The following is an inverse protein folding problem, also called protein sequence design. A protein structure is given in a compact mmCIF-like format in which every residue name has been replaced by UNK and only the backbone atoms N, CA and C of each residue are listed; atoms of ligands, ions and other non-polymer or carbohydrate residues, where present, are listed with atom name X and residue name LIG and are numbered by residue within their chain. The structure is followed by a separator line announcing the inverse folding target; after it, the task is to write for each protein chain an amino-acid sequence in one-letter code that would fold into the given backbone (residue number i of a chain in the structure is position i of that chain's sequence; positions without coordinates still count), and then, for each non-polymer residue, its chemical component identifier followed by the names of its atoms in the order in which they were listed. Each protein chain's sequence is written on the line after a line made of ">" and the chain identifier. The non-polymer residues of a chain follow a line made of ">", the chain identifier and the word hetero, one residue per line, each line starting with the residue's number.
data_IF_916820412204
#
_entry.id   IF_916820412204
#
_cell.length_a   1.000
_cell.length_b   1.000
_cell.length_c   1.000
_cell.angle_alpha   90.00
_cell.angle_beta   90.00
_cell.angle_gamma   90.00
#
_symmetry.space_group_name_H-M   'P 1'
#
loop_
_entity.id
_entity.type
_entity.pdbx_description
1 polymer ?
#
# COMPACT_ATOMS: atom_id res chain seq x y z
N UNK A 1 27.06 -14.55 73.57
CA UNK A 1 26.47 -13.68 72.82
C UNK A 1 26.74 -12.32 73.25
N UNK A 2 26.79 -11.28 72.42
CA UNK A 2 27.92 -11.52 71.66
C UNK A 2 28.76 -10.13 72.02
N UNK A 3 29.92 -9.89 71.94
CA UNK A 3 30.73 -9.09 70.92
C UNK A 3 31.48 -7.41 70.71
N UNK A 4 32.59 -7.24 70.83
CA UNK A 4 32.94 -5.72 71.35
C UNK A 4 32.91 -5.64 69.23
N UNK A 5 33.86 -4.68 68.77
CA UNK A 5 33.86 -2.91 69.60
C UNK A 5 33.86 -1.70 68.84
N UNK A 6 34.37 -0.87 69.70
CA UNK A 6 34.70 0.49 68.81
C UNK A 6 35.79 0.56 67.48
N UNK A 7 35.70 1.17 66.63
CA UNK A 7 37.20 1.93 66.32
C UNK A 7 36.91 3.02 64.79
N UNK A 8 37.32 4.23 65.22
CA UNK A 8 37.60 5.02 64.18
C UNK A 8 37.62 5.18 62.74
N UNK A 9 37.69 6.46 61.94
CA UNK A 9 38.38 7.53 61.07
C UNK A 9 38.50 6.91 59.98
N UNK A 10 38.19 7.57 58.41
CA UNK A 10 38.39 8.19 57.38
C UNK A 10 37.87 8.91 56.94
N UNK A 11 38.08 10.36 57.31
CA UNK A 11 39.13 11.09 56.24
C UNK A 11 38.50 11.69 54.71
N UNK A 12 38.07 12.96 54.72
CA UNK A 12 37.44 13.75 53.38
C UNK A 12 38.61 12.77 52.40
N UNK A 13 37.75 12.75 51.62
CA UNK A 13 38.46 13.10 49.64
C UNK A 13 36.92 13.74 48.81
N UNK A 14 37.31 14.68 49.11
CA UNK A 14 36.29 15.79 47.86
C UNK A 14 37.23 15.34 46.46
N UNK A 15 36.22 14.79 45.78
CA UNK A 15 36.70 14.82 44.32
C UNK A 15 36.06 15.79 43.51
N UNK A 16 36.68 17.07 43.17
CA UNK A 16 36.22 18.12 42.39
C UNK A 16 36.04 17.56 41.20
N UNK A 17 34.81 17.82 40.68
CA UNK A 17 34.57 18.50 38.64
C UNK A 17 35.75 18.53 38.42
N UNK A 18 35.60 17.57 37.61
CA UNK A 18 36.18 17.45 36.11
C UNK A 18 34.93 17.53 34.61
N UNK A 19 34.93 17.94 33.93
CA UNK A 19 34.64 17.91 32.99
C UNK A 19 33.40 16.67 32.45
N UNK A 20 32.22 16.96 32.50
CA UNK A 20 31.40 16.08 31.55
C UNK A 20 31.27 16.55 30.04
N UNK A 21 32.23 16.05 29.47
CA UNK A 21 32.50 16.50 27.69
C UNK A 21 31.47 16.00 27.69
N UNK A 22 30.61 17.28 26.60
CA UNK A 22 29.47 17.77 25.42
C UNK A 22 30.04 17.22 24.25
N UNK A 23 30.52 15.87 24.49
CA UNK A 23 30.64 15.30 23.07
C UNK A 23 30.04 14.19 22.58
N UNK A 24 29.17 13.27 22.70
CA UNK A 24 29.01 12.52 21.11
C UNK A 24 27.43 12.53 21.34
N UNK A 25 26.94 13.90 20.95
CA UNK A 25 25.43 13.36 20.30
C UNK A 25 26.00 12.89 18.55
N UNK A 26 26.70 12.15 18.44
CA UNK A 26 26.71 11.26 17.26
C UNK A 26 25.07 11.35 16.52
N UNK A 27 24.95 12.01 15.61
CA UNK A 27 24.11 12.68 14.20
C UNK A 27 23.78 11.26 13.94
N UNK A 28 22.67 10.31 14.63
CA UNK A 28 22.54 8.87 14.32
C UNK A 28 21.79 8.94 12.86
N UNK A 29 22.97 9.15 11.60
CA UNK A 29 22.00 8.74 10.28
C UNK A 29 20.96 7.87 10.25
N UNK A 30 20.35 8.16 9.93
CA UNK A 30 18.60 7.59 10.16
C UNK A 30 19.47 5.95 9.10
N UNK A 31 19.46 5.21 9.78
CA UNK A 31 19.92 3.70 9.20
C UNK A 31 18.80 3.28 8.19
N UNK A 32 19.78 3.32 7.23
CA UNK A 32 18.86 3.55 6.04
C UNK A 32 18.43 1.89 5.99
N UNK A 33 16.77 2.02 5.75
CA UNK A 33 16.50 0.97 6.20
C UNK A 33 16.02 0.03 5.23
N UNK A 34 16.36 -1.22 5.48
CA UNK A 34 17.16 -2.56 4.48
C UNK A 34 15.63 -3.09 3.82
N UNK A 35 15.32 -2.61 2.99
CA UNK A 35 13.83 -3.44 2.55
C UNK A 35 14.17 -5.18 1.92
N UNK A 36 13.75 -5.98 2.81
CA UNK A 36 13.74 -6.56 2.49
C UNK A 36 11.98 -7.50 1.24
N UNK A 37 12.93 -7.99 0.53
CA UNK A 37 11.98 -8.87 -0.59
C UNK A 37 11.44 -10.28 -0.38
N UNK A 38 10.32 -10.24 -0.56
CA UNK A 38 10.17 -12.00 -0.48
C UNK A 38 9.30 -12.21 -1.49
N UNK A 39 9.52 -13.20 -1.91
CA UNK A 39 8.79 -13.56 -3.33
C UNK A 39 8.01 -14.81 -2.86
N UNK A 40 6.32 -14.42 -3.27
CA UNK A 40 4.92 -15.32 -2.99
C UNK A 40 4.49 -15.88 -3.90
N UNK A 41 4.22 -17.10 -4.17
CA UNK A 41 4.05 -17.98 -4.63
C UNK A 41 2.58 -18.75 -4.31
N UNK A 42 1.54 -18.65 -5.24
CA UNK A 42 0.19 -19.15 -4.89
C UNK A 42 0.51 -20.45 -5.57
N UNK A 43 -0.53 -21.53 -5.12
CA UNK A 43 -1.18 -22.24 -5.97
C UNK A 43 -2.69 -22.24 -6.13
N UNK A 44 -2.55 -22.69 -7.75
CA UNK A 44 -3.87 -22.82 -8.00
C UNK A 44 -5.26 -23.21 -7.34
N UNK A 45 -6.16 -22.96 -7.68
CA UNK A 45 -7.45 -24.02 -7.19
C UNK A 45 -8.28 -23.80 -8.51
N UNK A 46 -8.99 -25.56 -9.01
CA UNK A 46 -9.63 -25.17 -10.00
C UNK A 46 -9.29 -24.28 -11.17
N UNK A 47 -10.06 -23.80 -11.77
CA UNK A 47 -10.05 -22.94 -12.72
C UNK A 47 -9.28 -21.67 -13.09
N UNK A 48 -8.91 -21.30 -11.40
CA UNK A 48 -8.10 -19.78 -11.02
C UNK A 48 -6.70 -19.80 -11.98
N UNK A 49 -6.52 -20.40 -12.74
CA UNK A 49 -5.60 -19.78 -13.34
C UNK A 49 -5.61 -19.41 -14.97
N UNK A 50 -6.45 -19.72 -15.25
CA UNK A 50 -7.15 -18.83 -16.37
C UNK A 50 -8.09 -17.63 -16.38
N UNK A 51 -7.21 -16.27 -16.47
CA UNK A 51 -7.59 -14.91 -16.30
C UNK A 51 -8.96 -14.86 -16.66
N UNK A 52 -9.58 -14.47 -16.15
CA UNK A 52 -11.26 -13.89 -16.13
C UNK A 52 -10.81 -12.49 -16.69
N UNK A 53 -12.06 -12.06 -17.68
CA UNK A 53 -11.47 -10.90 -18.39
C UNK A 53 -13.10 -10.04 -17.52
N UNK A 54 -12.27 -9.10 -17.12
CA UNK A 54 -13.68 -7.96 -16.50
C UNK A 54 -13.85 -6.55 -16.63
N UNK A 55 -14.98 -6.18 -17.41
CA UNK A 55 -14.96 -4.50 -17.34
C UNK A 55 -16.03 -4.23 -16.89
N UNK A 56 -16.40 -4.59 -15.91
CA UNK A 56 -17.02 -3.43 -14.54
C UNK A 56 -16.65 -4.75 -13.30
N UNK A 57 -16.28 -3.48 -12.35
CA UNK A 57 -16.05 -3.26 -11.04
C UNK A 57 -16.53 -3.08 -9.75
N UNK A 58 -17.38 -3.39 -9.11
CA UNK A 58 -17.89 -3.15 -7.88
C UNK A 58 -17.22 -3.33 -6.28
N UNK A 59 -17.56 -2.22 -5.61
CA UNK A 59 -16.62 -2.30 -4.18
C UNK A 59 -17.88 -2.54 -2.88
N UNK A 60 -18.47 -3.44 -2.20
CA UNK A 60 -19.53 -3.16 -1.51
C UNK A 60 -18.54 -3.40 -0.18
N UNK A 61 -19.67 -2.21 1.15
CA UNK A 61 -18.94 -2.72 2.05
C UNK A 61 -19.87 -3.24 3.16
N UNK A 62 -19.62 -4.26 3.67
CA UNK A 62 -20.22 -5.36 4.73
C UNK A 62 -19.60 -4.97 6.12
N UNK A 63 -20.64 -5.55 6.92
CA UNK A 63 -20.61 -5.90 8.71
C UNK A 63 -19.03 -6.37 8.43
N UNK A 64 -17.76 -5.80 8.30
CA UNK A 64 -16.95 -6.53 8.71
C UNK A 64 -15.64 -7.55 7.51
N UNK A 65 -16.56 -7.08 6.41
CA UNK A 65 -15.68 -7.53 4.98
C UNK A 65 -16.73 -6.99 3.92
N UNK A 66 -15.61 -6.71 3.19
CA UNK A 66 -16.07 -6.09 1.81
C UNK A 66 -15.96 -7.28 0.72
N UNK A 67 -16.86 -6.95 0.02
CA UNK A 67 -17.15 -7.73 -0.77
C UNK A 67 -16.86 -6.86 -2.43
N UNK A 68 -15.71 -7.16 -3.12
CA UNK A 68 -15.46 -6.74 -4.75
C UNK A 68 -15.83 -7.67 -5.89
N UNK A 69 -16.99 -7.30 -6.53
CA UNK A 69 -17.14 -7.92 -7.70
C UNK A 69 -16.80 -7.56 -8.90
N UNK A 70 -16.40 -8.34 -9.97
CA UNK A 70 -15.80 -8.40 -10.86
C UNK A 70 -16.87 -9.39 -11.86
N UNK A 71 -17.28 -8.15 -12.86
CA UNK A 71 -18.14 -8.61 -14.09
C UNK A 71 -17.94 -7.99 -15.21
N UNK A 72 -19.12 -8.49 -16.30
CA UNK A 72 -18.73 -8.02 -17.62
C UNK A 72 -20.34 -7.42 -17.96
N UNK A 73 -20.45 -6.20 -18.55
CA UNK A 73 -21.39 -5.97 -19.27
C UNK A 73 -20.74 -6.21 -20.74
N UNK A 74 -22.04 -5.95 -21.62
CA UNK A 74 -21.87 -5.64 -22.65
C UNK A 74 -21.60 -4.56 -23.46
N UNK A 75 -21.06 -4.74 -24.33
CA UNK A 75 -20.50 -3.48 -25.27
C UNK A 75 -21.81 -2.48 -25.75
N UNK A 76 -23.11 -2.92 -25.98
CA UNK A 76 -24.40 -2.17 -26.35
C UNK A 76 -24.95 -1.82 -24.50
N UNK A 77 -24.90 -2.41 -23.46
CA UNK A 77 -25.10 -1.91 -22.00
C UNK A 77 -23.94 -0.82 -22.10
N UNK A 78 -23.05 -0.73 -21.90
CA UNK A 78 -21.99 0.13 -21.54
C UNK A 78 -22.12 1.30 -22.67
N UNK A 79 -22.61 1.36 -23.89
CA UNK A 79 -23.07 2.45 -24.90
C UNK A 79 -24.42 2.90 -24.55
N UNK A 80 -25.06 2.21 -23.88
CA UNK A 80 -26.38 3.02 -23.04
C UNK A 80 -25.94 3.95 -22.15
N UNK A 81 -25.06 3.10 -21.02
CA UNK A 81 -24.82 3.42 -19.61
C UNK A 81 -24.03 5.11 -19.79
N UNK A 82 -23.03 5.13 -21.12
CA UNK A 82 -22.56 6.35 -21.60
C UNK A 82 -22.85 7.38 -21.96
N UNK A 83 -24.75 7.09 -22.05
CA UNK A 83 -25.74 7.98 -22.65
C UNK A 83 -26.80 8.46 -21.48
N UNK A 84 -26.74 7.60 -20.25
CA UNK A 84 -27.66 8.14 -19.21
C UNK A 84 -27.08 9.69 -19.15
N UNK A 85 -28.46 10.26 -18.24
CA UNK A 85 -28.29 11.60 -18.13
C UNK A 85 -28.52 12.70 -19.37
N UNK A 86 -28.67 11.98 -20.29
CA UNK A 86 -28.78 12.71 -21.53
C UNK A 86 -30.22 13.09 -21.78
N UNK A 87 -30.89 13.98 -22.26
CA UNK A 87 -32.19 13.99 -22.50
C UNK A 87 -32.74 13.36 -23.79
N UNK A 88 -33.73 12.43 -22.72
CA UNK A 88 -34.57 11.61 -23.92
C UNK A 88 -33.80 9.95 -23.57
N UNK A 89 -33.11 10.06 -22.94
CA UNK A 89 -32.70 8.91 -22.20
C UNK A 89 -33.66 8.11 -21.18
N UNK A 90 -34.19 7.25 -21.28
CA UNK A 90 -35.28 6.60 -20.11
C UNK A 90 -33.63 6.22 -18.91
N UNK A 91 -33.66 6.40 -17.82
CA UNK A 91 -32.75 6.10 -16.62
C UNK A 91 -33.52 4.77 -16.46
N UNK A 92 -32.97 3.35 -16.34
CA UNK A 92 -33.56 1.92 -16.19
C UNK A 92 -33.63 2.16 -14.76
N UNK A 93 -34.29 1.19 -13.90
CA UNK A 93 -34.47 0.57 -12.57
C UNK A 93 -33.29 -0.05 -12.37
N UNK A 94 -32.75 -0.76 -13.16
CA UNK A 94 -31.86 -1.54 -13.12
C UNK A 94 -31.22 -2.19 -14.39
N UNK A 95 -29.87 -2.83 -14.28
CA UNK A 95 -29.31 -3.41 -15.59
C UNK A 95 -28.36 -5.01 -15.30
N UNK A 96 -28.63 -5.47 -16.59
CA UNK A 96 -28.03 -7.01 -16.23
C UNK A 96 -26.96 -6.84 -16.73
N UNK A 97 -26.01 -7.72 -16.05
CA UNK A 97 -24.88 -8.11 -16.30
C UNK A 97 -24.23 -9.42 -16.07
N UNK A 98 -23.24 -9.85 -16.12
CA UNK A 98 -22.81 -11.17 -15.86
C UNK A 98 -21.38 -11.12 -14.86
N UNK A 99 -21.84 -11.74 -13.41
CA UNK A 99 -21.04 -11.90 -12.47
C UNK A 99 -20.01 -12.69 -12.89
N UNK A 100 -18.56 -12.52 -12.99
CA UNK A 100 -17.45 -13.32 -13.50
C UNK A 100 -16.35 -13.79 -12.06
N UNK A 101 -16.78 -12.81 -11.15
CA UNK A 101 -15.87 -12.92 -9.84
C UNK A 101 -16.10 -12.58 -8.54
N UNK A 102 -16.57 -13.46 -7.46
CA UNK A 102 -17.02 -12.15 -6.30
C UNK A 102 -15.92 -12.42 -5.53
N UNK A 103 -15.38 -11.85 -5.13
CA UNK A 103 -14.28 -12.04 -3.72
C UNK A 103 -14.65 -11.23 -2.83
N UNK A 104 -14.67 -11.90 -1.40
CA UNK A 104 -14.77 -11.26 -0.16
C UNK A 104 -13.75 -10.95 0.88
N UNK A 105 -13.44 -9.85 1.34
CA UNK A 105 -12.56 -9.51 1.72
C UNK A 105 -12.18 -8.39 3.28
N UNK A 106 -11.11 -8.57 4.22
CA UNK A 106 -11.30 -8.08 5.25
C UNK A 106 -10.79 -6.27 4.70
N UNK A 107 -11.07 -5.78 5.40
CA UNK A 107 -10.67 -4.18 5.27
C UNK A 107 -9.39 -3.80 5.33
N UNK A 108 -8.19 -4.90 6.22
CA UNK A 108 -6.80 -4.55 5.90
C UNK A 108 -6.43 -4.93 4.17
N UNK A 109 -7.13 -5.92 3.76
CA UNK A 109 -6.66 -6.68 2.94
C UNK A 109 -6.74 -5.60 1.66
N UNK A 110 -8.16 -5.07 1.91
CA UNK A 110 -8.83 -3.88 0.72
C UNK A 110 -7.54 -2.68 0.97
N UNK A 111 -7.40 -2.32 2.10
CA UNK A 111 -6.44 -1.26 1.88
C UNK A 111 -4.90 -1.34 1.39
N UNK A 112 -4.32 -2.51 1.60
CA UNK A 112 -3.24 -3.31 0.90
C UNK A 112 -3.71 -3.26 -0.59
N UNK A 113 -4.80 -3.62 -0.72
CA UNK A 113 -4.47 -3.83 -2.59
C UNK A 113 -4.82 -2.18 -3.15
N UNK A 114 -5.58 -1.38 -2.27
CA UNK A 114 -5.81 0.13 -3.35
C UNK A 114 -4.63 0.54 -3.10
N UNK A 115 -3.13 0.61 -1.90
CA UNK A 115 -2.12 1.13 -1.57
C UNK A 115 -1.36 0.25 -3.24
N UNK A 116 -1.48 -0.75 -3.67
CA UNK A 116 -0.57 -1.34 -4.60
C UNK A 116 -1.57 -0.85 -5.93
N UNK A 117 -2.80 -0.71 -5.83
CA UNK A 117 -2.83 -0.49 -7.42
C UNK A 117 -2.84 1.36 -7.34
N UNK A 118 -2.69 2.15 -6.46
CA UNK A 118 -2.57 3.24 -6.71
C UNK A 118 -0.63 3.24 -7.08
N UNK A 119 -0.13 2.50 -6.57
CA UNK A 119 1.32 2.34 -6.71
C UNK A 119 1.45 2.43 -8.62
N UNK A 120 1.13 1.24 -8.88
CA UNK A 120 0.77 0.01 -10.20
C UNK A 120 0.52 1.68 -11.04
N UNK A 121 -0.89 2.59 -10.35
CA UNK A 121 -1.51 3.27 -11.48
C UNK A 121 -0.39 4.76 -11.79
N UNK A 122 0.20 5.40 -10.38
CA UNK A 122 1.61 6.26 -10.77
C UNK A 122 2.76 5.94 -11.30
N UNK A 123 2.93 4.44 -11.54
CA UNK A 123 4.22 3.89 -12.05
C UNK A 123 3.97 3.89 -13.43
N UNK A 124 2.42 3.79 -14.12
CA UNK A 124 2.27 3.72 -15.03
C UNK A 124 2.29 4.74 -15.64
N UNK A 125 1.28 6.09 -15.23
CA UNK A 125 1.65 7.49 -15.67
C UNK A 125 3.04 7.84 -15.73
N UNK A 126 3.84 7.50 -14.82
CA UNK A 126 5.36 7.91 -14.79
C UNK A 126 5.58 7.49 -15.97
N UNK A 127 5.70 5.91 -16.55
CA UNK A 127 6.51 5.44 -17.98
C UNK A 127 5.54 6.49 -19.16
N UNK A 128 4.43 6.51 -18.97
CA UNK A 128 3.51 6.90 -20.38
C UNK A 128 4.62 8.59 -20.55
N UNK A 129 4.53 9.18 -19.53
CA UNK A 129 5.44 10.98 -19.26
C UNK A 129 6.77 10.86 -19.89
N UNK A 130 7.09 9.81 -19.77
CA UNK A 130 8.44 9.43 -20.78
C UNK A 130 9.11 9.16 -21.97
N UNK A 131 7.83 8.59 -22.37
CA UNK A 131 7.69 7.99 -23.61
C UNK A 131 7.35 9.31 -24.30
N UNK A 132 6.38 10.23 -23.87
CA UNK A 132 6.55 11.62 -24.63
C UNK A 132 7.08 12.47 -24.61
N UNK A 133 8.14 12.36 -23.59
CA UNK A 133 9.33 13.04 -23.26
C UNK A 133 10.76 13.22 -23.94
N UNK A 134 10.41 11.92 -25.15
CA UNK A 134 11.29 11.41 -26.03
C UNK A 134 11.18 11.76 -27.68
N UNK A 135 10.75 13.38 -28.01
CA UNK A 135 10.84 13.40 -29.43
C UNK A 135 12.64 14.39 -29.53
N UNK A 136 12.95 13.80 -30.17
CA UNK A 136 14.46 14.46 -31.04
C UNK A 136 15.56 14.88 -30.22
N UNK A 137 16.57 13.50 -30.13
CA UNK A 137 18.31 13.45 -29.98
C UNK A 137 18.61 12.74 -31.56
N UNK A 138 18.27 13.57 -32.62
CA UNK A 138 18.97 13.15 -33.75
C UNK A 138 18.89 13.95 -34.95
N UNK A 139 19.95 15.09 -34.48
CA UNK A 139 20.41 15.93 -35.58
C UNK A 139 21.50 16.43 -34.64
N UNK A 140 22.65 16.36 -34.53
CA UNK A 140 23.91 17.35 -34.86
C UNK A 140 25.33 16.27 -34.98
N UNK A 141 25.65 15.59 -35.87
CA UNK A 141 27.25 15.33 -36.02
C UNK A 141 27.08 16.03 -37.04
#
# INVERSE_FOLDING_TARGET
>A
MDERPLMSSNKDTRIDDEAFSDADVADAAPTAAQSVTVAVRMQPVEHSQQPVFSNFTTVQAGSGVVFIDFGFFEPQTLAYLSRLGQPGVKVPEAIDGTLACRMALSIETVANLANQLNQLLRNAAAAQARTATVPGQSAER
#
